data_IF_551911303060
#
_entry.id   IF_551911303060
#
_cell.length_a   1.000
_cell.length_b   1.000
_cell.length_c   1.000
_cell.angle_alpha   90.00
_cell.angle_beta   90.00
_cell.angle_gamma   90.00
#
_symmetry.space_group_name_H-M   'P 1'
#
loop_
_entity.id
_entity.type
_entity.pdbx_description
1 polymer ?
#
# COMPACT_ATOMS: atom_id res chain seq x y z
N UNK A 1 9.36 4.16 6.30
CA UNK A 1 9.10 4.15 7.79
C UNK A 1 8.60 3.83 8.52
N UNK A 2 8.91 2.73 9.67
CA UNK A 2 8.00 1.90 10.26
C UNK A 2 7.54 2.87 11.57
N UNK A 3 6.39 3.48 12.15
CA UNK A 3 6.26 3.82 13.05
C UNK A 3 6.42 2.79 14.41
N UNK A 4 7.29 3.13 15.07
CA UNK A 4 7.44 2.25 16.24
C UNK A 4 6.81 2.42 17.68
N UNK A 5 5.89 1.72 17.45
CA UNK A 5 4.64 1.99 18.44
C UNK A 5 5.03 1.02 19.97
N UNK A 6 6.43 0.60 20.20
CA UNK A 6 7.02 0.24 21.43
C UNK A 6 7.71 1.93 21.43
N UNK A 7 8.71 2.31 20.86
CA UNK A 7 8.99 3.67 20.73
C UNK A 7 7.76 4.61 21.37
N UNK A 8 6.62 4.80 20.96
CA UNK A 8 5.60 5.85 21.28
C UNK A 8 4.98 5.48 22.50
N UNK A 9 4.73 4.29 22.76
CA UNK A 9 4.00 3.80 24.03
C UNK A 9 5.66 3.75 25.82
N UNK A 10 6.72 4.14 25.03
CA UNK A 10 7.68 4.07 25.68
C UNK A 10 7.67 6.01 26.18
N UNK A 11 7.50 6.75 25.26
CA UNK A 11 7.62 8.20 25.07
C UNK A 11 6.42 8.52 26.06
N UNK A 12 5.07 8.28 25.62
CA UNK A 12 3.57 8.48 26.53
C UNK A 12 3.98 8.01 27.74
N UNK A 13 4.46 6.95 28.12
CA UNK A 13 4.79 6.12 29.35
C UNK A 13 6.28 7.57 30.07
N UNK A 14 7.04 8.15 29.63
CA UNK A 14 7.89 8.46 30.14
C UNK A 14 7.36 9.97 30.24
N UNK A 15 6.95 10.64 29.20
CA UNK A 15 6.30 12.14 29.12
C UNK A 15 5.47 12.50 29.94
N UNK A 16 4.36 10.99 30.02
CA UNK A 16 3.10 11.64 30.57
C UNK A 16 3.18 11.11 32.38
N UNK A 17 2.47 11.92 32.84
CA UNK A 17 2.35 11.15 34.66
C UNK A 17 1.16 10.24 34.93
N UNK A 18 0.97 9.23 34.10
CA UNK A 18 -0.05 7.96 34.03
C UNK A 18 0.46 7.18 34.85
N UNK A 19 -0.09 6.89 35.65
CA UNK A 19 0.17 5.88 36.56
C UNK A 19 0.51 4.45 36.10
N UNK A 20 1.05 3.72 36.71
CA UNK A 20 1.25 2.40 36.13
C UNK A 20 -0.14 1.43 36.12
N UNK A 21 -0.50 0.14 35.24
CA UNK A 21 -1.59 -0.67 35.40
C UNK A 21 -0.97 -1.50 36.65
N UNK A 22 -1.50 -2.28 36.72
CA UNK A 22 -1.88 -2.97 37.97
C UNK A 22 -0.82 -4.29 37.41
N UNK A 23 -0.02 -4.74 37.63
CA UNK A 23 1.56 -5.64 36.81
C UNK A 23 2.36 -5.23 36.34
N UNK A 24 2.42 -3.81 36.34
CA UNK A 24 3.53 -2.88 35.58
C UNK A 24 3.46 -2.87 34.00
N UNK A 25 4.51 -2.17 33.22
CA UNK A 25 4.19 -1.79 32.09
C UNK A 25 5.18 -3.03 30.89
N UNK A 26 5.02 -4.03 31.77
CA UNK A 26 5.87 -5.02 30.61
C UNK A 26 5.50 -6.45 30.88
N UNK A 27 4.13 -6.72 31.30
CA UNK A 27 3.57 -7.60 31.44
C UNK A 27 1.82 -7.29 31.04
N UNK A 28 0.73 -7.91 30.48
CA UNK A 28 -0.39 -7.91 29.44
C UNK A 28 -1.21 -7.78 30.78
N UNK A 29 -1.65 -6.86 30.87
CA UNK A 29 -2.91 -6.15 31.72
C UNK A 29 -3.58 -7.25 32.11
N UNK A 30 -4.46 -7.46 33.24
CA UNK A 30 -5.84 -7.51 33.27
C UNK A 30 -6.82 -7.29 32.62
N UNK A 31 -7.80 -8.09 31.85
CA UNK A 31 -9.09 -7.68 31.17
C UNK A 31 -9.62 -6.67 31.51
N UNK A 32 -9.68 -6.80 33.56
CA UNK A 32 -10.80 -5.53 34.05
C UNK A 32 -10.21 -4.52 34.21
N UNK A 33 -9.05 -4.20 34.03
CA UNK A 33 -8.18 -2.76 34.23
C UNK A 33 -8.42 -2.28 33.12
N UNK A 34 -9.44 -1.60 32.69
CA UNK A 34 -9.71 -0.18 31.38
C UNK A 34 -9.48 0.77 31.88
N UNK A 35 -8.04 1.63 32.45
CA UNK A 35 -7.66 2.51 32.27
C UNK A 35 -6.76 2.46 31.11
N UNK A 36 -6.76 4.06 30.73
CA UNK A 36 -5.88 4.23 29.69
C UNK A 36 -4.26 3.84 29.65
N UNK A 37 -3.72 3.53 30.70
CA UNK A 37 -2.52 2.95 31.11
C UNK A 37 -2.64 1.65 30.33
N UNK A 38 -3.47 0.54 31.40
CA UNK A 38 -3.59 -0.71 30.88
C UNK A 38 -3.88 -0.82 29.37
N UNK A 39 -4.89 0.07 28.56
CA UNK A 39 -4.79 0.37 27.49
C UNK A 39 -3.99 0.65 25.75
N UNK A 40 -3.11 1.70 26.62
CA UNK A 40 -1.69 1.23 26.22
C UNK A 40 -1.21 0.41 26.04
N UNK A 41 -0.41 -0.52 27.43
CA UNK A 41 -0.23 -1.71 27.73
C UNK A 41 -0.57 -2.78 26.85
N UNK A 42 -1.55 -2.40 26.48
CA UNK A 42 -2.56 -4.19 25.90
C UNK A 42 -2.20 -4.32 24.44
N UNK A 43 -2.60 -2.86 23.94
CA UNK A 43 -2.09 -2.61 22.50
C UNK A 43 -0.68 -2.74 22.51
N UNK A 44 0.39 -2.28 22.89
CA UNK A 44 2.03 -2.70 22.89
C UNK A 44 2.27 -3.87 23.00
N UNK A 45 1.70 -5.08 24.14
CA UNK A 45 1.89 -6.24 24.15
C UNK A 45 1.35 -7.00 23.05
N UNK A 46 -0.09 -7.10 22.66
CA UNK A 46 -0.54 -7.87 21.34
C UNK A 46 -0.08 -7.68 19.91
N UNK A 47 -0.02 -5.97 19.80
CA UNK A 47 1.39 -6.10 18.90
C UNK A 47 2.55 -6.82 18.85
N UNK A 48 3.43 -6.40 19.91
CA UNK A 48 4.67 -7.14 19.49
C UNK A 48 4.72 -8.47 19.11
N UNK A 49 3.68 -9.22 20.38
CA UNK A 49 3.44 -10.83 20.14
C UNK A 49 2.63 -11.24 18.90
N UNK A 50 1.81 -10.61 17.80
CA UNK A 50 1.43 -10.81 16.64
C UNK A 50 2.96 -10.25 15.34
N UNK A 51 3.41 -9.38 15.95
CA UNK A 51 4.70 -8.60 15.15
C UNK A 51 5.88 -10.19 15.00
N UNK A 52 5.76 -10.86 16.03
CA UNK A 52 6.68 -11.50 16.63
C UNK A 52 6.18 -12.85 16.11
N UNK A 53 5.28 -13.56 15.49
CA UNK A 53 4.83 -14.79 15.27
C UNK A 53 5.67 -15.61 14.23
N UNK A 54 6.02 -16.54 14.12
CA UNK A 54 7.30 -17.16 13.39
C UNK A 54 6.38 -17.77 12.17
N UNK A 55 5.29 -18.29 11.94
CA UNK A 55 4.61 -18.53 11.29
C UNK A 55 3.56 -17.94 10.30
N UNK A 56 3.08 -16.66 10.52
CA UNK A 56 2.50 -16.03 10.56
C UNK A 56 1.02 -16.74 10.42
N UNK A 57 0.50 -17.38 11.06
CA UNK A 57 -0.81 -18.40 11.52
C UNK A 57 -1.05 -17.99 13.06
N UNK A 58 -2.50 -17.70 13.30
CA UNK A 58 -3.17 -17.24 14.45
C UNK A 58 -4.10 -18.44 14.89
N UNK A 59 -4.02 -18.79 15.86
CA UNK A 59 -5.60 -19.78 16.41
C UNK A 59 -6.72 -18.84 16.38
N UNK A 60 -7.64 -19.32 16.19
CA UNK A 60 -8.81 -18.96 16.11
C UNK A 60 -9.41 -18.09 17.22
N UNK A 61 -9.49 -19.28 18.60
CA UNK A 61 -9.42 -18.42 20.11
C UNK A 61 -8.52 -17.62 20.06
N UNK A 62 -7.88 -17.34 20.30
CA UNK A 62 -6.49 -16.41 20.27
C UNK A 62 -6.82 -14.88 19.46
N UNK A 63 -7.71 -15.00 18.51
CA UNK A 63 -7.68 -14.49 17.54
C UNK A 63 -8.55 -13.39 18.34
N UNK A 64 -9.76 -14.32 18.25
CA UNK A 64 -10.92 -14.12 18.95
C UNK A 64 -11.05 -12.90 19.91
N UNK A 65 -10.10 -13.10 21.03
CA UNK A 65 -9.44 -12.99 22.36
C UNK A 65 -8.93 -11.62 22.16
N UNK A 66 -7.70 -11.55 21.43
CA UNK A 66 -6.95 -10.75 21.23
C UNK A 66 -7.64 -9.64 20.33
N UNK A 67 -8.39 -9.99 19.61
CA UNK A 67 -9.47 -8.39 18.58
C UNK A 67 -10.57 -8.18 19.66
N UNK A 68 -11.12 -9.00 20.66
CA UNK A 68 -11.95 -8.40 21.43
C UNK A 68 -11.22 -7.17 22.40
N UNK A 69 -10.01 -7.78 22.65
CA UNK A 69 -9.37 -7.05 23.72
C UNK A 69 -8.09 -5.77 23.09
N UNK A 70 -8.23 -6.02 22.34
CA UNK A 70 -7.62 -4.82 21.38
C UNK A 70 -8.99 -3.75 20.70
N UNK A 71 -9.92 -3.75 20.56
CA UNK A 71 -11.30 -2.89 19.70
C UNK A 71 -11.39 -2.60 20.93
N UNK A 72 -11.63 -2.98 22.42
CA UNK A 72 -12.14 -2.98 23.41
C UNK A 72 -11.27 -1.45 24.17
N UNK A 73 -9.80 -1.76 23.70
CA UNK A 73 -8.77 -0.39 24.70
C UNK A 73 -8.79 0.32 23.50
N UNK A 74 -8.85 0.61 21.62
CA UNK A 74 -8.64 1.13 20.96
C UNK A 74 -9.95 2.14 20.99
N UNK A 75 -11.08 1.24 21.35
CA UNK A 75 -12.55 2.28 21.45
C UNK A 75 -12.75 2.98 22.76
N UNK A 76 -12.04 2.65 23.83
CA UNK A 76 -11.40 3.35 25.01
C UNK A 76 -10.64 4.67 24.84
N UNK A 77 -10.30 4.31 23.91
CA UNK A 77 -8.54 5.32 23.69
C UNK A 77 -9.22 6.26 22.69
N UNK A 78 -9.90 6.02 21.70
CA UNK A 78 -10.32 6.44 20.48
C UNK A 78 -11.55 7.39 20.46
N UNK A 79 -12.41 6.28 20.87
CA UNK A 79 -14.02 6.81 20.91
C UNK A 79 -14.92 6.25 20.21
N UNK A 80 -16.07 6.26 20.52
CA UNK A 80 -17.39 5.44 19.25
C UNK A 80 -17.23 4.85 17.99
N UNK A 81 -16.83 6.23 17.40
CA UNK A 81 -16.14 5.68 15.53
C UNK A 81 -15.61 4.86 15.70
N UNK A 82 -14.26 4.86 16.45
CA UNK A 82 -12.92 3.44 16.42
C UNK A 82 -13.87 2.48 16.55
N UNK A 83 -14.92 1.92 17.63
CA UNK A 83 -15.52 0.89 17.85
C UNK A 83 -15.70 0.31 17.04
N UNK A 84 -16.72 1.28 16.26
CA UNK A 84 -17.54 1.14 14.44
C UNK A 84 -16.78 0.53 13.56
N UNK A 85 -15.59 1.74 13.29
CA UNK A 85 -14.21 0.64 12.52
C UNK A 85 -13.79 -0.54 12.33
N UNK A 86 -13.58 -1.05 14.10
CA UNK A 86 -13.13 -1.99 14.22
C UNK A 86 -14.43 -3.09 13.64
N UNK A 87 -15.63 -3.03 14.28
CA UNK A 87 -16.72 -4.05 13.61
C UNK A 87 -16.61 -4.23 12.20
N UNK A 88 -16.79 -3.46 11.10
CA UNK A 88 -16.46 -3.27 10.14
C UNK A 88 -15.33 -3.75 9.52
N UNK A 89 -14.02 -3.84 10.21
CA UNK A 89 -12.64 -4.80 9.96
C UNK A 89 -12.78 -5.91 10.32
N UNK A 90 -13.58 -6.35 11.13
CA UNK A 90 -13.94 -7.68 11.33
C UNK A 90 -14.75 -8.64 10.50
N UNK A 91 -15.94 -7.81 9.79
CA UNK A 91 -16.52 -8.14 9.28
C UNK A 91 -16.46 -8.27 7.70
N UNK A 92 -15.45 -7.29 7.13
CA UNK A 92 -14.90 -7.20 6.16
C UNK A 92 -14.22 -8.61 5.73
N UNK A 93 -14.87 -9.51 4.58
CA UNK A 93 -13.81 -10.56 4.57
C UNK A 93 -12.82 -9.79 3.94
N UNK A 94 -11.55 -10.78 4.26
CA UNK A 94 -10.42 -10.66 3.77
C UNK A 94 -10.40 -11.26 2.44
N UNK A 95 -11.15 -10.35 1.30
CA UNK A 95 -10.72 -10.36 0.48
C UNK A 95 -9.59 -10.14 -0.25
N UNK A 96 -8.82 -10.80 -0.61
CA UNK A 96 -7.40 -10.75 -1.07
C UNK A 96 -6.81 -9.65 -2.25
N UNK A 97 -7.95 -9.39 -2.74
CA UNK A 97 -8.09 -8.33 -3.68
C UNK A 97 -8.43 -6.59 -3.02
N UNK A 98 -8.49 -6.86 -2.08
CA UNK A 98 -8.58 -5.31 -0.87
C UNK A 98 -7.39 -4.80 -1.16
N UNK A 99 -6.95 -3.88 -1.55
CA UNK A 99 -5.57 -3.23 -0.91
C UNK A 99 -5.59 -3.15 0.27
N UNK A 100 -3.98 -3.12 0.48
CA UNK A 100 -4.30 -2.78 2.33
C UNK A 100 -4.64 -1.42 2.77
N UNK A 101 -4.67 -0.82 3.73
CA UNK A 101 -5.51 0.18 3.64
C UNK A 101 -3.98 1.32 3.96
N UNK A 102 -2.93 0.86 4.19
CA UNK A 102 -1.70 1.03 4.43
C UNK A 102 -1.11 1.62 3.04
N UNK A 103 -1.35 0.99 1.97
CA UNK A 103 -0.87 1.07 0.38
C UNK A 103 -2.24 2.17 -0.03
N UNK A 104 -3.26 1.85 0.45
CA UNK A 104 -4.21 2.93 -0.02
C UNK A 104 -3.67 4.52 0.12
N UNK A 105 -3.20 4.73 1.57
CA UNK A 105 -3.28 5.90 2.16
C UNK A 105 -1.46 6.48 1.38
N UNK A 106 -0.75 5.59 1.46
CA UNK A 106 0.25 5.67 0.54
C UNK A 106 0.01 6.21 -1.45
N UNK A 107 -0.72 5.84 -1.84
CA UNK A 107 -1.06 6.09 -3.12
C UNK A 107 -1.86 6.66 -3.00
N UNK A 108 -2.60 7.31 -2.23
CA UNK A 108 -3.60 8.66 -2.05
C UNK A 108 -2.26 9.93 -1.64
N UNK A 109 -1.65 10.04 -0.84
CA UNK A 109 0.11 10.75 -0.88
C UNK A 109 0.73 11.15 -1.80
N UNK A 110 0.79 9.67 -2.51
CA UNK A 110 1.60 9.88 -4.12
C UNK A 110 1.14 10.71 -5.13
N UNK A 111 -0.61 10.63 -5.30
CA UNK A 111 -1.28 11.43 -5.94
C UNK A 111 -1.38 12.67 -5.80
N UNK A 112 -1.65 13.11 -4.13
CA UNK A 112 -1.62 14.57 -4.24
C UNK A 112 0.05 14.94 -3.93
N UNK A 113 0.84 14.33 -4.12
CA UNK A 113 2.34 15.24 -4.36
C UNK A 113 2.41 15.04 -5.94
N UNK A 114 2.07 14.23 -6.87
CA UNK A 114 1.98 14.57 -8.09
C UNK A 114 1.11 15.79 -8.86
N UNK A 115 -0.31 15.79 -7.79
CA UNK A 115 -1.28 16.70 -8.84
C UNK A 115 -0.62 18.35 -8.27
N UNK A 116 0.88 18.54 -7.01
CA UNK A 116 1.44 19.17 -6.97
C UNK A 116 2.11 19.73 -7.95
N UNK A 117 2.75 18.89 -8.68
CA UNK A 117 3.79 18.71 -9.30
C UNK A 117 3.27 18.65 -11.00
N UNK A 118 2.11 18.43 -11.39
CA UNK A 118 1.78 18.71 -12.20
C UNK A 118 1.18 19.86 -12.67
N UNK A 119 1.01 20.57 -11.81
CA UNK A 119 0.59 22.21 -11.91
C UNK A 119 1.00 22.97 -12.85
N UNK A 120 2.54 23.02 -13.18
CA UNK A 120 3.69 23.24 -13.77
C UNK A 120 3.60 22.28 -15.22
N UNK A 121 3.37 21.66 -15.20
CA UNK A 121 3.19 20.38 -16.42
C UNK A 121 2.37 21.03 -17.81
N UNK A 122 3.44 21.25 -19.09
CA UNK A 122 2.90 21.65 -20.12
C UNK A 122 2.14 20.62 -20.98
N UNK A 123 1.64 20.67 -20.98
CA UNK A 123 0.79 19.36 -22.33
C UNK A 123 1.60 19.44 -23.24
N UNK A 124 2.46 18.09 -23.93
CA UNK A 124 2.85 17.90 -25.05
C UNK A 124 2.28 16.78 -25.96
N UNK A 125 2.22 16.89 -26.96
CA UNK A 125 2.09 15.88 -28.06
C UNK A 125 1.93 14.57 -27.59
N UNK A 126 2.96 14.07 -27.11
CA UNK A 126 3.67 13.05 -26.45
C UNK A 126 2.67 12.32 -25.13
N UNK A 127 2.71 13.27 -24.61
CA UNK A 127 1.92 13.09 -23.70
C UNK A 127 -0.21 12.67 -23.78
N UNK A 128 -0.22 13.31 -25.01
CA UNK A 128 -1.82 13.17 -25.71
C UNK A 128 -1.46 11.81 -25.90
N UNK A 129 -0.55 11.19 -26.96
CA UNK A 129 -0.52 10.25 -27.40
C UNK A 129 -0.41 8.84 -26.65
N UNK A 130 0.15 8.97 -25.03
CA UNK A 130 0.77 7.79 -23.85
C UNK A 130 -1.17 8.16 -23.62
N UNK A 131 -1.36 9.34 -23.38
CA UNK A 131 -3.35 9.23 -22.76
C UNK A 131 -4.07 8.46 -23.91
N UNK A 132 -4.20 8.52 -25.13
CA UNK A 132 -4.72 7.87 -26.03
C UNK A 132 -4.42 6.33 -26.42
N UNK A 133 -3.11 6.24 -25.88
CA UNK A 133 -2.72 4.22 -26.24
C UNK A 133 -3.54 3.73 -25.06
N UNK A 134 -2.98 4.45 -23.83
CA UNK A 134 -3.83 3.71 -22.68
C UNK A 134 -4.94 3.51 -22.59
N UNK A 135 -5.83 4.81 -23.05
CA UNK A 135 -7.17 4.15 -23.24
C UNK A 135 -7.34 3.00 -23.86
N UNK A 136 -7.04 3.03 -25.28
CA UNK A 136 -6.85 1.98 -26.22
C UNK A 136 -6.26 0.52 -25.90
N UNK A 137 -5.09 0.52 -24.62
CA UNK A 137 -4.50 -0.77 -24.59
C UNK A 137 -4.34 -1.44 -22.89
N UNK A 138 -4.76 -2.19 -22.47
CA UNK A 138 -4.33 -2.96 -21.36
C UNK A 138 -2.95 -2.72 -20.86
N UNK A 139 -1.90 -2.81 -22.05
CA UNK A 139 -0.41 -2.12 -21.29
C UNK A 139 0.27 -1.19 -22.09
N UNK A 140 1.01 -0.41 -21.52
CA UNK A 140 1.53 0.52 -22.27
C UNK A 140 2.80 0.80 -21.39
N UNK A 141 3.96 0.84 -22.02
CA UNK A 141 5.70 1.31 -21.98
C UNK A 141 5.80 2.66 -22.60
N UNK A 142 6.44 3.34 -21.47
CA UNK A 142 7.20 4.98 -21.85
C UNK A 142 8.50 4.56 -22.01
N UNK A 143 9.27 4.54 -23.36
CA UNK A 143 10.55 4.29 -23.48
C UNK A 143 10.99 5.71 -23.88
N UNK A 144 12.22 6.01 -23.33
CA UNK A 144 12.92 7.34 -23.79
C UNK A 144 14.30 7.60 -23.14
N UNK A 145 15.26 8.34 -23.37
CA UNK A 145 16.38 8.76 -22.88
C UNK A 145 16.37 9.36 -21.94
N UNK A 146 17.35 9.69 -20.46
CA UNK A 146 17.24 10.17 -19.18
C UNK A 146 17.13 11.63 -19.33
N UNK A 147 16.12 12.26 -18.65
CA UNK A 147 15.64 13.55 -18.51
C UNK A 147 14.74 14.34 -19.54
N UNK A 148 14.14 13.43 -20.41
CA UNK A 148 12.97 13.31 -21.72
C UNK A 148 12.01 13.81 -20.71
N UNK A 149 11.43 13.72 -19.57
CA UNK A 149 10.42 14.17 -19.03
C UNK A 149 9.20 12.63 -18.88
N UNK A 150 9.78 11.69 -19.09
CA UNK A 150 8.87 9.94 -18.66
C UNK A 150 8.55 10.20 -17.40
N UNK A 151 9.16 10.74 -16.35
CA UNK A 151 8.22 10.17 -15.16
C UNK A 151 7.28 12.00 -15.24
N UNK A 152 7.21 12.92 -15.31
CA UNK A 152 6.44 13.95 -15.42
C UNK A 152 5.53 13.84 -16.81
N UNK A 153 5.14 12.85 -17.75
CA UNK A 153 4.12 12.31 -18.37
C UNK A 153 3.58 11.43 -18.16
N UNK A 154 4.37 10.30 -17.32
CA UNK A 154 3.35 9.00 -16.87
C UNK A 154 2.75 9.65 -15.51
N UNK A 155 3.34 11.03 -14.53
CA UNK A 155 2.62 10.96 -13.90
C UNK A 155 1.02 12.14 -14.22
N UNK A 156 0.96 12.73 -14.81
CA UNK A 156 0.34 13.47 -15.93
C UNK A 156 -1.06 12.77 -16.52
N UNK A 157 -0.17 11.62 -16.74
CA UNK A 157 -1.39 10.18 -17.84
C UNK A 157 -2.14 9.96 -16.66
N UNK A 158 -1.14 9.35 -15.86
CA UNK A 158 -2.17 8.80 -14.33
C UNK A 158 -3.33 10.06 -13.71
N UNK A 159 -2.29 10.58 -13.40
CA UNK A 159 -3.77 11.95 -12.93
C UNK A 159 -5.09 11.67 -13.92
N UNK A 160 -4.99 11.94 -14.65
CA UNK A 160 -6.11 12.06 -15.79
C UNK A 160 -7.00 10.70 -15.80
N UNK A 161 -6.58 9.57 -15.98
CA UNK A 161 -6.71 8.48 -16.17
C UNK A 161 -7.28 8.30 -14.46
N UNK A 162 -7.11 8.86 -13.48
CA UNK A 162 -7.48 8.99 -11.88
C UNK A 162 -8.82 9.50 -12.17
N UNK A 163 -8.71 10.97 -12.65
CA UNK A 163 -9.98 11.89 -12.95
C UNK A 163 -10.84 10.56 -14.03
N UNK A 164 -11.16 10.17 -14.35
CA UNK A 164 -11.70 9.33 -14.88
C UNK A 164 -12.37 7.86 -14.35
N UNK A 165 -12.24 7.72 -13.18
CA UNK A 165 -12.60 6.52 -12.25
C UNK A 165 -12.00 5.33 -12.12
N UNK A 166 -10.64 5.21 -12.46
CA UNK A 166 -9.73 4.58 -12.27
C UNK A 166 -8.86 4.50 -11.16
N UNK A 167 -8.88 3.51 -10.06
CA UNK A 167 -7.93 3.09 -8.76
C UNK A 167 -6.95 3.15 -9.38
N UNK A 168 -5.92 4.27 -8.68
CA UNK A 168 -4.37 3.67 -9.17
C UNK A 168 -3.62 2.80 -7.77
N UNK A 169 -2.72 2.32 -8.49
CA UNK A 169 -2.11 1.19 -7.41
C UNK A 169 -0.71 1.52 -7.93
N UNK A 170 0.19 1.90 -7.60
CA UNK A 170 1.76 1.78 -7.56
C UNK A 170 2.37 0.20 -7.07
N UNK A 171 3.20 -0.21 -8.18
CA UNK A 171 3.62 -1.42 -8.27
C UNK A 171 5.33 -1.07 -7.58
N UNK A 172 5.68 -2.09 -6.61
CA UNK A 172 6.86 -2.56 -6.14
C UNK A 172 7.08 -3.65 -6.43
N UNK A 173 6.45 -4.74 -7.15
CA UNK A 173 7.07 -6.14 -8.00
C UNK A 173 5.50 -6.51 -8.90
N UNK A 174 5.98 -6.95 -9.92
CA UNK A 174 5.11 -7.63 -10.76
C UNK A 174 3.50 -8.90 -10.00
N UNK A 175 4.36 -9.15 -9.22
CA UNK A 175 3.34 -9.67 -8.31
C UNK A 175 2.34 -8.67 -7.64
N UNK A 176 2.15 -7.37 -7.34
CA UNK A 176 1.30 -7.04 -7.02
C UNK A 176 -0.16 -6.98 -7.95
N UNK A 177 0.34 -6.81 -9.24
CA UNK A 177 -0.69 -6.93 -10.16
C UNK A 177 -1.33 -8.06 -9.86
N UNK A 178 -0.81 -9.25 -9.57
CA UNK A 178 -1.74 -10.20 -9.73
C UNK A 178 -2.58 -10.74 -7.92
N UNK A 179 -1.68 -10.08 -7.11
CA UNK A 179 -2.41 -9.97 -5.70
C UNK A 179 -4.09 -8.92 -5.89
N UNK A 180 -3.42 -8.15 -6.40
CA UNK A 180 -4.42 -6.91 -6.45
C UNK A 180 -5.84 -6.73 -7.96
N UNK A 181 -5.54 -7.89 -8.64
CA UNK A 181 -6.40 -7.95 -9.75
C UNK A 181 -7.65 -8.10 -9.36
N UNK A 182 -8.46 -7.07 -9.98
CA UNK A 182 -9.73 -7.50 -9.70
C UNK A 182 -10.42 -6.77 -11.42
N UNK A 183 -11.14 -8.36 -11.68
CA UNK A 183 -11.65 -8.40 -13.47
C UNK A 183 -12.52 -7.09 -13.63
N UNK A 184 -13.52 -7.13 -12.33
CA UNK A 184 -14.41 -5.67 -12.68
C UNK A 184 -14.04 -4.42 -11.88
N UNK A 185 -12.83 -4.19 -11.33
CA UNK A 185 -12.71 -3.17 -11.51
C UNK A 185 -11.74 -2.51 -11.95
N UNK A 186 -11.86 -0.95 -12.44
CA UNK A 186 -11.27 0.06 -12.98
C UNK A 186 -9.71 0.29 -12.09
N UNK A 187 -8.96 -0.47 -12.27
CA UNK A 187 -7.54 -0.50 -11.66
C UNK A 187 -6.09 0.13 -12.71
N UNK A 188 -5.84 0.87 -12.57
CA UNK A 188 -4.40 1.67 -13.35
C UNK A 188 -3.23 1.24 -12.65
N UNK A 189 -2.43 0.57 -12.89
CA UNK A 189 -1.06 -0.29 -12.23
C UNK A 189 0.06 0.55 -12.58
N UNK A 190 1.02 0.88 -11.98
CA UNK A 190 1.95 2.05 -12.26
C UNK A 190 3.23 1.74 -11.73
N UNK A 191 4.26 1.69 -12.30
CA UNK A 191 5.43 1.70 -12.17
C UNK A 191 6.25 3.05 -13.10
N UNK A 192 6.87 3.58 -11.79
CA UNK A 192 8.00 4.71 -12.33
C UNK A 192 9.13 4.30 -12.30
N UNK A 193 9.98 4.48 -13.26
CA UNK A 193 11.38 3.67 -12.94
C UNK A 193 11.59 2.32 -12.65
N UNK A 194 11.11 1.65 -13.66
CA UNK A 194 11.12 0.21 -13.81
C UNK A 194 13.04 -0.64 -13.78
N UNK A 195 14.13 0.37 -13.88
CA UNK A 195 14.89 0.24 -14.17
C UNK A 195 16.12 0.34 -12.95
N UNK A 196 15.63 1.50 -11.97
CA UNK A 196 16.81 1.69 -11.26
C UNK A 196 17.93 2.93 -11.73
N UNK A 197 18.71 3.23 -10.82
CA UNK A 197 18.90 4.44 -11.44
C UNK A 197 20.45 4.32 -12.32
N UNK A 198 20.95 3.28 -12.34
CA UNK A 198 22.01 3.01 -13.19
C UNK A 198 22.41 1.30 -13.91
N UNK A 199 21.41 0.43 -13.44
CA UNK A 199 21.35 -0.90 -13.99
C UNK A 199 20.00 -1.66 -14.10
N UNK A 200 19.96 -2.30 -14.92
CA UNK A 200 18.53 -3.47 -14.78
C UNK A 200 18.58 -4.33 -13.81
N UNK A 201 17.81 -4.96 -12.21
CA UNK A 201 17.74 -5.32 -11.45
C UNK A 201 17.47 -6.80 -12.13
N UNK A 202 18.18 -7.31 -12.29
CA UNK A 202 18.24 -8.75 -12.89
C UNK A 202 17.26 -9.50 -12.14
N UNK A 203 17.18 -9.36 -10.82
CA UNK A 203 16.10 -10.27 -9.59
C UNK A 203 15.35 -9.52 -10.37
N UNK A 204 14.40 -8.36 -10.59
CA UNK A 204 13.80 -7.64 -10.58
C UNK A 204 12.67 -8.55 -12.34
N UNK A 205 13.75 -8.05 -13.35
CA UNK A 205 13.47 -8.95 -14.56
C UNK A 205 13.35 -10.43 -14.48
N UNK A 206 14.10 -11.25 -13.92
CA UNK A 206 13.57 -12.44 -13.93
C UNK A 206 12.47 -12.76 -13.19
N UNK A 207 11.97 -11.97 -12.22
CA UNK A 207 10.46 -11.90 -11.68
C UNK A 207 9.58 -11.57 -12.60
N UNK A 208 9.59 -10.59 -13.63
CA UNK A 208 8.54 -9.64 -14.62
C UNK A 208 8.54 -10.93 -15.15
N UNK A 209 9.97 -11.89 -16.35
CA UNK A 209 9.95 -12.73 -16.94
C UNK A 209 8.94 -13.99 -16.97
N UNK A 210 8.90 -14.43 -15.54
CA UNK A 210 8.12 -15.38 -14.93
C UNK A 210 6.98 -15.46 -14.47
N UNK A 211 6.32 -14.05 -14.63
CA UNK A 211 4.84 -13.33 -14.16
C UNK A 211 4.28 -13.69 -15.50
N UNK A 212 5.08 -12.84 -16.96
CA UNK A 212 4.73 -12.20 -17.66
C UNK A 212 3.77 -12.97 -18.88
N UNK A 213 3.62 -14.57 -18.54
CA UNK A 213 2.41 -15.08 -19.60
C UNK A 213 1.14 -15.42 -18.50
N UNK A 214 1.58 -14.92 -17.23
CA UNK A 214 -0.14 -15.40 -16.25
C UNK A 214 -0.42 -13.11 -16.08
N UNK A 215 0.50 -12.27 -16.25
CA UNK A 215 -0.07 -10.90 -16.81
C UNK A 215 -0.91 -10.69 -18.14
N UNK A 216 -0.20 -11.20 -19.02
CA UNK A 216 -0.44 -11.40 -20.72
C UNK A 216 -2.28 -11.54 -20.29
N UNK A 217 -2.04 -12.86 -19.83
CA UNK A 217 -3.54 -13.26 -19.74
C UNK A 217 -4.18 -12.79 -19.17
N UNK A 218 -3.98 -11.96 -17.80
CA UNK A 218 -5.07 -11.05 -16.98
C UNK A 218 -5.32 -9.85 -17.78
N UNK A 219 -3.97 -9.41 -18.91
CA UNK A 219 -4.79 -8.27 -19.72
C UNK A 219 -5.70 -8.44 -20.00
N UNK A 220 -6.48 -9.47 -21.18
CA UNK A 220 -6.86 -9.45 -21.96
C UNK A 220 -8.48 -9.04 -21.60
N UNK A 221 -8.87 -8.47 -20.39
CA UNK A 221 -9.73 -7.92 -19.66
C UNK A 221 -8.94 -6.31 -19.61
N UNK A 222 -9.88 -5.42 -20.59
CA UNK A 222 -10.27 -4.28 -20.54
C UNK A 222 -9.67 -3.07 -19.61
N UNK A 223 -10.35 -3.94 -18.26
CA UNK A 223 -10.68 -2.91 -17.03
C UNK A 223 -9.43 -2.62 -16.65
N UNK A 224 -8.60 -3.74 -16.27
CA UNK A 224 -7.43 -3.09 -15.62
C UNK A 224 -6.21 -2.80 -17.02
N UNK A 225 -5.89 -1.82 -15.76
CA UNK A 225 -4.69 -1.56 -17.22
C UNK A 225 -3.26 -1.02 -16.69
N UNK A 226 -2.15 -1.02 -17.36
CA UNK A 226 -0.98 -1.14 -16.42
C UNK A 226 -0.36 -0.16 -17.75
N UNK A 227 0.70 1.16 -16.87
CA UNK A 227 1.84 1.75 -17.42
C UNK A 227 3.08 1.64 -16.52
N UNK A 228 4.15 2.17 -17.48
CA UNK A 228 5.39 1.63 -16.93
C UNK A 228 6.12 2.74 -17.72
N UNK A 229 6.83 3.01 -17.36
CA UNK A 229 8.22 4.11 -17.47
C UNK A 229 9.09 3.81 -17.57
N UNK A 230 10.01 3.35 -18.41
CA UNK A 230 11.50 2.75 -18.70
C UNK A 230 12.36 3.40 -19.81
N UNK A 231 14.23 3.29 -18.95
CA UNK A 231 14.93 4.04 -19.71
C UNK A 231 15.59 3.17 -20.83
N UNK A 232 15.25 4.42 -22.04
CA UNK A 232 16.28 3.69 -23.08
C UNK A 232 17.20 2.90 -23.77
N UNK A 233 18.08 2.70 -22.98
CA UNK A 233 19.44 2.04 -22.94
C UNK A 233 18.91 0.68 -22.60
N UNK A 234 18.30 1.20 -21.47
CA UNK A 234 17.75 -0.75 -20.96
C UNK A 234 17.02 -1.77 -21.75
N UNK A 235 16.01 -0.78 -22.47
CA UNK A 235 15.09 -1.63 -23.49
C UNK A 235 15.92 -2.33 -24.74
N UNK A 236 17.13 -1.38 -25.17
CA UNK A 236 17.94 -1.83 -26.03
C UNK A 236 18.72 -2.96 -25.88
N UNK A 237 18.99 -3.38 -24.68
CA UNK A 237 20.09 -4.32 -23.88
C UNK A 237 19.58 -5.47 -24.75
N UNK A 238 17.83 -5.83 -24.64
CA UNK A 238 17.32 -6.70 -24.93
C UNK A 238 16.27 -7.31 -26.17
N UNK A 239 17.08 -6.25 -27.16
CA UNK A 239 16.30 -5.93 -28.15
C UNK A 239 17.56 -6.65 -29.29
#
# INVERSE_FOLDING_TARGET
>A
MSFDVTLMVTLLRNLTKLPPPTGGYDNLPLSTDTRPTADLVRKKDYRNELAHMNDGKIESAFFITAWEDISGAVGRLGGTSIVEECKQLRLKHLDQSIVPWNIEVQNSQMLDQWRKNDVNFVQTVEAKKVLECVKKKSCVTITASSGVGKTATLQHVVLKMAGEGYDVLRLTNPQDIVKFYNPNKKTLFVMDDFCGTYSINQSAFHNWKTDLNRIKELLQNKLPKIIVACRLQVYKDEV
#
